data_IF_287471304642
#
_entry.id   IF_287471304642
#
_cell.length_a   1.000
_cell.length_b   1.000
_cell.length_c   1.000
_cell.angle_alpha   90.00
_cell.angle_beta   90.00
_cell.angle_gamma   90.00
#
_symmetry.space_group_name_H-M   'P 1'
#
loop_
_entity.id
_entity.type
_entity.pdbx_description
1 polymer ?
#
# COMPACT_ATOMS: atom_id res chain seq x y z
N UNK A 1 -5.21 -20.11 -4.37
CA UNK A 1 -6.21 -18.80 -4.14
C UNK A 1 -6.22 -18.27 -2.56
N UNK A 2 -7.13 -18.74 -1.72
CA UNK A 2 -7.32 -17.98 -0.49
C UNK A 2 -6.17 -17.11 0.20
N UNK A 3 -5.10 -18.00 0.24
CA UNK A 3 -4.37 -16.76 0.64
C UNK A 3 -4.02 -15.44 -0.50
N UNK A 4 -3.48 -15.37 -1.55
CA UNK A 4 -3.54 -14.62 -1.86
C UNK A 4 -4.67 -13.65 -2.33
N UNK A 5 -5.95 -13.78 -2.26
CA UNK A 5 -7.22 -13.11 -1.93
C UNK A 5 -7.18 -12.55 -0.34
N UNK A 6 -7.16 -13.34 0.66
CA UNK A 6 -6.79 -12.43 1.88
C UNK A 6 -5.89 -11.52 2.18
N UNK A 7 -4.40 -11.46 1.32
CA UNK A 7 -3.74 -10.60 1.88
C UNK A 7 -4.03 -9.22 0.70
N UNK A 8 -4.01 -9.46 -0.73
CA UNK A 8 -4.68 -8.20 -1.15
C UNK A 8 -6.05 -7.54 -1.29
N UNK A 9 -6.90 -8.00 -0.19
CA UNK A 9 -7.74 -7.70 0.81
C UNK A 9 -7.34 -6.71 1.80
N UNK A 10 -6.57 -7.47 2.81
CA UNK A 10 -6.08 -6.32 3.76
C UNK A 10 -5.18 -5.26 3.11
N UNK A 11 -4.07 -5.79 2.58
CA UNK A 11 -3.65 -4.45 2.42
C UNK A 11 -4.16 -3.40 1.32
N UNK A 12 -5.14 -4.26 0.18
CA UNK A 12 -5.44 -3.10 -0.88
C UNK A 12 -6.82 -2.21 0.12
N UNK A 13 -7.53 -3.11 1.39
CA UNK A 13 -8.41 -2.20 2.12
C UNK A 13 -7.71 -0.87 2.89
N UNK A 14 -6.78 -1.37 3.16
CA UNK A 14 -5.81 -0.34 3.87
C UNK A 14 -6.01 0.88 2.98
N UNK A 15 -5.25 0.52 2.01
CA UNK A 15 -4.53 1.67 0.61
C UNK A 15 -5.79 2.28 0.66
N UNK A 16 -6.83 1.84 0.27
CA UNK A 16 -8.42 2.56 -0.38
C UNK A 16 -8.82 3.01 0.61
N UNK A 17 -8.57 2.61 1.81
CA UNK A 17 -9.67 3.71 3.08
C UNK A 17 -8.24 4.92 3.57
N UNK A 18 -7.35 4.75 3.35
CA UNK A 18 -6.31 5.85 3.27
C UNK A 18 -6.41 7.25 2.49
N UNK A 19 -6.92 6.60 1.03
CA UNK A 19 -7.48 7.54 0.02
C UNK A 19 -8.79 7.79 0.48
N UNK A 20 -9.50 7.36 0.47
CA UNK A 20 -10.95 7.64 0.88
C UNK A 20 -11.00 8.53 1.69
N UNK A 21 -10.62 8.37 3.08
CA UNK A 21 -9.94 9.61 4.09
C UNK A 21 -9.68 10.92 3.63
N UNK A 22 -8.40 10.77 3.33
CA UNK A 22 -8.20 12.34 2.32
C UNK A 22 -8.98 13.02 1.78
N UNK A 23 -9.58 12.14 0.71
CA UNK A 23 -10.75 12.29 0.18
C UNK A 23 -11.66 12.97 0.35
N UNK A 24 -12.88 12.34 1.70
CA UNK A 24 -13.53 12.78 2.30
C UNK A 24 -13.26 13.91 3.27
N UNK A 25 -12.08 13.98 3.71
CA UNK A 25 -11.27 15.47 4.61
C UNK A 25 -11.38 16.52 3.30
N UNK A 26 -10.77 16.22 2.09
CA UNK A 26 -10.78 17.41 1.54
C UNK A 26 -12.47 18.19 0.48
N UNK A 27 -13.58 16.79 0.88
CA UNK A 27 -14.89 17.50 0.49
C UNK A 27 -15.27 18.25 1.45
N UNK A 28 -14.78 17.39 3.18
CA UNK A 28 -15.68 18.24 4.24
C UNK A 28 -14.95 19.79 4.10
N UNK A 29 -13.55 20.10 4.20
CA UNK A 29 -13.08 21.51 4.16
C UNK A 29 -13.60 22.42 2.90
N UNK A 30 -14.46 22.14 1.43
CA UNK A 30 -14.99 22.39 0.65
C UNK A 30 -13.61 23.05 0.05
N UNK A 31 -12.28 22.28 0.24
CA UNK A 31 -11.26 22.26 -1.29
C UNK A 31 -11.18 21.30 -2.61
N UNK A 32 -12.03 20.66 -2.89
CA UNK A 32 -12.31 19.92 -3.71
C UNK A 32 -11.10 19.92 -4.94
N UNK A 33 -10.58 21.28 -5.50
CA UNK A 33 -9.50 21.71 -6.29
C UNK A 33 -8.44 20.80 -6.13
N UNK A 34 -8.36 20.29 -4.86
CA UNK A 34 -6.63 19.57 -4.31
C UNK A 34 -6.92 17.84 -4.66
N UNK A 35 -8.29 17.47 -5.00
CA UNK A 35 -8.25 15.77 -5.34
C UNK A 35 -7.77 15.38 -6.16
N UNK A 36 -7.42 16.53 -7.05
CA UNK A 36 -5.89 15.54 -8.42
C UNK A 36 -4.75 15.61 -7.82
N UNK A 37 -4.12 16.12 -6.64
CA UNK A 37 -3.13 15.99 -5.85
C UNK A 37 -2.99 14.43 -5.56
N UNK A 38 -4.00 13.99 -5.01
CA UNK A 38 -4.00 12.88 -4.31
C UNK A 38 -4.46 11.87 -4.95
N UNK A 39 -5.19 11.71 -6.59
CA UNK A 39 -4.88 10.72 -6.94
C UNK A 39 -3.57 10.87 -7.94
N UNK A 40 -2.58 11.85 -8.13
CA UNK A 40 -1.76 11.82 -8.95
C UNK A 40 -0.90 10.62 -7.67
N UNK A 41 -0.63 11.11 -6.78
CA UNK A 41 -0.03 10.27 -5.83
C UNK A 41 -0.16 9.12 -5.40
N UNK A 42 -1.28 8.77 -6.05
CA UNK A 42 -1.89 7.41 -5.47
C UNK A 42 -1.32 6.51 -7.16
N UNK A 43 -1.68 7.10 -7.95
CA UNK A 43 -1.56 6.21 -9.50
C UNK A 43 -0.10 6.25 -9.58
N UNK A 44 1.17 7.05 -8.88
CA UNK A 44 2.02 7.20 -9.37
C UNK A 44 2.82 6.13 -7.95
N UNK A 45 1.87 5.82 -6.84
CA UNK A 45 2.54 5.23 -6.22
C UNK A 45 2.04 4.01 -6.49
N UNK A 46 1.41 3.74 -6.91
CA UNK A 46 0.36 1.95 -8.03
C UNK A 46 1.58 1.71 -8.83
N UNK A 47 2.08 2.48 -9.84
CA UNK A 47 3.04 2.09 -10.91
C UNK A 47 4.38 2.24 -10.03
N UNK A 48 4.76 2.91 -9.25
CA UNK A 48 6.52 2.19 -8.15
C UNK A 48 5.85 0.91 -7.86
N UNK A 49 5.00 0.69 -6.94
CA UNK A 49 4.59 -0.36 -6.21
C UNK A 49 4.53 -1.62 -7.81
N UNK A 50 4.18 -1.43 -8.52
CA UNK A 50 3.73 -1.91 -9.73
C UNK A 50 5.43 -2.88 -10.19
N UNK A 51 6.11 -1.34 -10.35
CA UNK A 51 7.44 -1.19 -11.16
C UNK A 51 8.47 -2.12 -10.14
N UNK A 52 8.16 -2.31 -8.90
CA UNK A 52 9.42 -3.03 -7.78
C UNK A 52 8.84 -3.99 -7.50
N UNK A 53 7.57 -4.43 -8.17
CA UNK A 53 7.10 -5.96 -8.33
C UNK A 53 7.88 -6.93 -9.35
N UNK A 54 7.41 -6.10 -10.48
CA UNK A 54 8.25 -6.79 -11.86
C UNK A 54 9.74 -6.62 -11.46
N UNK A 55 10.68 -5.66 -11.45
CA UNK A 55 12.05 -5.35 -11.27
C UNK A 55 12.15 -7.02 -9.76
N UNK A 56 11.53 -6.97 -8.83
CA UNK A 56 12.04 -7.97 -8.01
C UNK A 56 11.89 -9.48 -8.52
N UNK A 57 10.48 -9.68 -9.04
CA UNK A 57 10.38 -11.16 -9.45
C UNK A 57 11.29 -11.51 -11.07
N UNK A 58 11.81 -10.21 -11.81
CA UNK A 58 13.43 -10.41 -12.84
C UNK A 58 14.05 -10.59 -11.99
N UNK A 59 14.71 -9.93 -10.91
CA UNK A 59 15.71 -10.23 -10.60
C UNK A 59 15.92 -11.46 -10.02
N UNK A 60 15.19 -12.39 -8.99
CA UNK A 60 14.42 -13.06 -8.86
C UNK A 60 15.13 -14.25 -9.93
N UNK A 61 14.49 -14.06 -11.33
CA UNK A 61 14.69 -15.20 -12.34
C UNK A 61 16.16 -14.95 -13.03
N UNK A 62 16.92 -14.08 -13.05
CA UNK A 62 18.01 -13.73 -13.26
C UNK A 62 19.15 -14.14 -12.66
N UNK A 63 19.04 -15.46 -11.34
CA UNK A 63 20.10 -15.96 -10.66
C UNK A 63 19.59 -17.09 -10.70
N UNK A 64 20.91 -18.02 -10.79
CA UNK A 64 20.34 -19.26 -10.84
C UNK A 64 21.82 -20.18 -10.05
N UNK A 65 21.45 -21.24 -9.12
CA UNK A 65 22.46 -21.98 -8.32
C UNK A 65 22.52 -21.44 -7.02
N UNK A 66 23.84 -21.47 -6.60
CA UNK A 66 24.14 -20.89 -5.29
C UNK A 66 24.01 -19.73 -5.33
N UNK A 67 24.10 -18.68 -6.30
CA UNK A 67 23.66 -17.21 -6.39
C UNK A 67 22.41 -16.51 -5.69
N UNK A 68 21.58 -17.51 -6.34
CA UNK A 68 19.45 -17.40 -6.09
C UNK A 68 19.74 -17.49 -4.55
N UNK A 69 20.24 -18.28 -3.77
CA UNK A 69 19.93 -18.57 -2.35
C UNK A 69 20.06 -17.56 -2.07
N UNK A 70 21.78 -16.55 -2.27
CA UNK A 70 21.59 -15.81 -1.45
C UNK A 70 21.04 -15.20 -1.53
N UNK A 71 20.94 -14.36 -2.79
CA UNK A 71 19.77 -13.68 -2.88
C UNK A 71 18.62 -13.97 -2.65
N UNK A 72 17.85 -14.69 -2.48
CA UNK A 72 16.43 -15.15 -1.81
C UNK A 72 16.63 -14.59 -0.21
N UNK A 73 17.57 -15.33 0.75
CA UNK A 73 17.99 -15.19 1.96
C UNK A 73 18.33 -13.29 2.12
N UNK A 74 19.17 -12.63 1.30
CA UNK A 74 18.57 -11.26 1.58
C UNK A 74 17.51 -10.47 1.46
N UNK A 75 16.34 -11.33 0.38
CA UNK A 75 15.64 -10.18 0.56
C UNK A 75 14.78 -10.99 1.18
N UNK A 76 14.94 -11.81 1.77
CA UNK A 76 14.05 -12.61 3.18
C UNK A 76 14.57 -11.83 4.44
N UNK A 77 15.70 -12.10 4.62
CA UNK A 77 15.95 -10.84 5.57
C UNK A 77 15.94 -9.20 6.03
N UNK A 78 15.65 -8.80 4.43
CA UNK A 78 15.13 -7.38 4.07
C UNK A 78 13.76 -7.22 4.61
N UNK A 79 12.79 -8.29 4.01
CA UNK A 79 11.36 -8.13 4.00
C UNK A 79 11.08 -8.70 5.49
N UNK A 80 11.73 -9.56 6.11
CA UNK A 80 11.48 -9.40 8.04
C UNK A 80 11.86 -7.97 8.71
N UNK A 81 12.94 -7.67 8.08
CA UNK A 81 13.64 -5.98 8.66
C UNK A 81 12.03 -5.17 8.50
N UNK A 82 11.98 -5.03 7.14
CA UNK A 82 10.57 -3.82 6.68
C UNK A 82 9.45 -4.16 7.05
N UNK A 83 9.43 -5.60 7.85
CA UNK A 83 7.54 -6.05 8.14
C UNK A 83 7.86 -5.60 9.83
N UNK A 84 8.94 -6.10 9.96
CA UNK A 84 9.07 -5.35 11.72
C UNK A 84 8.93 -4.56 11.75
N UNK A 85 9.76 -3.34 11.50
CA UNK A 85 9.98 -1.97 11.25
C UNK A 85 8.61 -1.71 11.39
N UNK A 86 7.60 -1.89 10.33
CA UNK A 86 6.15 -1.71 10.03
C UNK A 86 5.38 -2.17 11.16
N UNK A 87 5.37 -3.60 11.75
CA UNK A 87 4.35 -3.52 13.26
C UNK A 87 5.10 -2.47 14.46
N UNK A 88 6.19 -2.36 14.02
CA UNK A 88 6.52 -1.27 15.47
C UNK A 88 6.18 -0.13 14.72
N UNK A 89 5.96 0.38 13.66
CA UNK A 89 5.53 1.79 13.58
C UNK A 89 4.27 1.82 13.41
N UNK A 90 2.99 0.58 13.28
CA UNK A 90 1.43 0.87 13.30
C UNK A 90 1.32 0.75 14.81
N UNK A 91 2.23 -0.39 15.55
CA UNK A 91 1.96 -0.02 17.01
C UNK A 91 1.97 1.13 17.81
N UNK A 92 3.75 2.13 17.18
CA UNK A 92 3.55 3.45 17.69
C UNK A 92 2.85 4.48 17.25
N UNK A 93 2.06 4.22 15.87
CA UNK A 93 0.84 4.96 15.68
C UNK A 93 -0.59 4.87 16.18
N UNK A 94 -0.36 3.68 16.65
CA UNK A 94 -2.00 3.52 17.42
C UNK A 94 -2.91 4.39 18.30
N UNK A 95 -1.36 4.98 19.00
CA UNK A 95 -2.11 5.80 20.10
C UNK A 95 -2.22 7.52 20.03
N UNK A 96 -1.82 7.81 18.72
CA UNK A 96 -1.46 9.76 18.68
C UNK A 96 -2.10 10.07 17.44
N UNK A 97 -3.04 9.32 16.74
CA UNK A 97 -3.29 9.36 15.11
C UNK A 97 -4.67 10.30 15.41
N UNK A 98 -5.72 10.62 15.62
CA UNK A 98 -6.43 11.78 16.24
C UNK A 98 -5.74 13.05 16.32
N UNK A 99 -5.01 13.36 17.51
CA UNK A 99 -3.90 14.43 17.60
C UNK A 99 -3.02 15.26 16.34
N UNK A 100 -2.14 14.24 16.51
CA UNK A 100 -0.91 14.63 15.17
C UNK A 100 -1.66 14.96 14.13
N UNK A 101 -2.54 14.30 13.65
CA UNK A 101 -2.81 14.28 11.55
C UNK A 101 -4.13 15.48 11.92
N UNK A 102 -4.79 15.99 13.18
CA UNK A 102 -5.30 17.06 13.51
C UNK A 102 -4.44 18.54 13.55
N UNK A 103 -3.62 18.18 14.14
CA UNK A 103 -2.27 19.73 14.32
C UNK A 103 -1.85 19.61 12.85
N UNK A 104 -1.21 18.37 12.33
CA UNK A 104 -0.53 18.27 10.78
C UNK A 104 -1.71 19.15 9.78
N UNK A 105 -3.12 18.67 10.24
CA UNK A 105 -4.04 19.44 9.35
C UNK A 105 -4.14 20.35 9.37
N UNK A 106 -3.90 21.13 10.16
CA UNK A 106 -4.09 22.24 10.59
C UNK A 106 -3.06 23.36 10.40
N UNK A 107 -1.79 23.09 10.37
CA UNK A 107 -0.18 23.15 9.92
C UNK A 107 -0.05 23.25 8.51
N UNK A 108 -0.86 22.37 7.69
CA UNK A 108 -0.88 21.85 5.76
C UNK A 108 -1.87 23.15 5.74
N UNK A 109 -3.40 23.45 6.22
CA UNK A 109 -3.52 24.04 5.79
C UNK A 109 -3.46 25.45 6.00
N UNK A 110 -3.06 25.87 6.32
CA UNK A 110 -2.30 27.37 6.96
C UNK A 110 -1.43 27.64 5.48
N UNK A 111 -0.68 26.82 4.63
CA UNK A 111 0.50 26.94 3.66
C UNK A 111 0.10 26.86 2.39
N UNK A 112 -0.98 25.96 2.13
CA UNK A 112 -1.38 25.84 0.80
C UNK A 112 -0.95 24.30 0.23
N UNK A 113 -0.96 23.44 1.06
CA UNK A 113 0.17 22.58 1.19
C UNK A 113 -0.58 21.29 0.43
N UNK A 114 -1.18 21.46 -0.69
CA UNK A 114 -1.67 20.64 -2.14
C UNK A 114 -0.71 19.57 -1.92
N UNK A 115 0.49 19.76 -2.57
CA UNK A 115 1.41 18.86 -2.47
C UNK A 115 2.06 18.02 -1.57
N UNK A 116 1.53 18.04 0.18
CA UNK A 116 1.46 17.28 1.24
C UNK A 116 0.76 16.37 1.21
N UNK A 117 -0.15 16.48 1.01
CA UNK A 117 -1.44 15.45 0.42
C UNK A 117 -1.32 14.36 -0.83
N UNK A 118 -0.62 15.39 -1.29
CA UNK A 118 -0.50 14.38 -2.64
C UNK A 118 0.99 12.91 -2.48
N UNK A 119 1.85 13.48 -1.58
CA UNK A 119 2.95 13.04 -1.27
C UNK A 119 2.48 12.00 -0.21
N UNK A 120 1.70 12.50 0.96
CA UNK A 120 0.99 11.62 2.07
C UNK A 120 0.06 10.55 1.64
N UNK A 121 -0.45 10.82 0.48
CA UNK A 121 -1.34 9.69 -0.51
C UNK A 121 -0.49 8.75 -1.48
N UNK A 122 0.83 8.87 -1.59
CA UNK A 122 1.80 8.40 -2.44
C UNK A 122 2.69 7.54 -1.36
N UNK A 123 3.33 8.02 -0.52
CA UNK A 123 4.07 7.59 0.74
C UNK A 123 3.02 6.22 1.40
N UNK A 124 1.54 6.79 1.66
CA UNK A 124 0.54 5.53 1.85
C UNK A 124 0.50 4.19 1.23
N UNK A 125 0.01 4.53 -0.07
CA UNK A 125 -0.36 3.76 -0.64
C UNK A 125 0.91 2.86 -1.49
N UNK A 126 1.75 3.27 -1.41
CA UNK A 126 3.22 2.76 -2.00
C UNK A 126 3.54 1.82 -1.16
N UNK A 127 3.45 2.04 0.39
CA UNK A 127 3.90 1.27 1.84
C UNK A 127 2.77 -0.01 1.45
N UNK A 128 1.84 0.17 1.78
CA UNK A 128 0.12 -1.26 0.95
C UNK A 128 0.89 -2.10 0.05
N UNK A 129 1.24 -1.19 -1.14
CA UNK A 129 1.25 -1.82 -2.51
C UNK A 129 2.95 -2.73 -2.29
N UNK A 130 4.11 -2.19 -1.48
CA UNK A 130 5.38 -2.99 -1.19
C UNK A 130 5.17 -3.85 -0.57
N UNK A 131 4.24 -3.90 0.23
CA UNK A 131 4.36 -5.25 1.62
C UNK A 131 2.91 -6.09 0.78
N UNK A 132 2.20 -5.74 -0.14
CA UNK A 132 1.33 -6.58 -1.31
C UNK A 132 2.15 -7.30 -1.59
N UNK A 133 3.20 -6.35 -2.20
CA UNK A 133 4.71 -6.86 -3.82
C UNK A 133 5.09 -8.37 -2.58
N UNK A 134 5.73 -7.88 -1.45
CA UNK A 134 6.27 -8.93 -0.64
C UNK A 134 6.01 -9.99 -0.11
N UNK A 135 4.09 -10.07 0.44
CA UNK A 135 4.07 -10.85 0.76
C UNK A 135 3.65 -11.77 -0.33
N UNK A 136 3.27 -11.38 -1.51
CA UNK A 136 2.45 -12.31 -2.92
C UNK A 136 4.00 -12.92 -3.33
N UNK A 137 5.34 -11.96 -3.36
CA UNK A 137 6.16 -13.31 -3.63
C UNK A 137 7.00 -14.14 -2.48
N UNK A 138 6.67 -14.05 -1.47
CA UNK A 138 6.65 -14.85 -0.51
C UNK A 138 5.71 -16.03 -0.16
N UNK A 139 5.15 -15.91 -0.94
CA UNK A 139 3.57 -17.03 -1.00
C UNK A 139 3.98 -17.86 -2.31
N UNK A 140 4.36 -17.02 -3.52
CA UNK A 140 4.99 -17.65 -4.65
C UNK A 140 5.98 -18.44 -4.65
N UNK A 141 6.93 -17.84 -3.79
CA UNK A 141 8.35 -18.54 -3.59
C UNK A 141 7.88 -20.13 -2.43
N UNK A 142 7.13 -20.08 -2.04
CA UNK A 142 6.22 -21.39 -1.00
C UNK A 142 5.36 -22.03 -1.73
N UNK A 143 4.34 -21.74 -2.01
CA UNK A 143 3.71 -22.49 -2.91
C UNK A 143 3.24 -22.86 -3.78
N UNK A 144 4.28 -22.39 -4.59
CA UNK A 144 3.74 -22.59 -6.25
C UNK A 144 2.71 -22.71 -6.54
N UNK A 145 1.92 -21.96 -6.38
CA UNK A 145 0.30 -22.47 -6.73
C UNK A 145 -0.09 -21.22 -7.93
N UNK A 146 -0.32 -21.69 -8.92
CA UNK A 146 -0.73 -21.03 -10.06
C UNK A 146 -1.88 -20.20 -10.35
N UNK A 147 -2.48 -20.34 -9.03
CA UNK A 147 -4.37 -20.02 -8.43
C UNK A 147 -3.96 -18.76 -7.58
N UNK A 148 -2.75 -18.68 -7.49
CA UNK A 148 -2.40 -17.06 -6.37
C UNK A 148 -2.37 -15.51 -7.31
N UNK A 149 -2.49 -15.44 -8.71
CA UNK A 149 -2.64 -14.68 -9.29
C UNK A 149 -3.81 -13.97 -9.41
N UNK A 150 -4.94 -15.06 -10.02
CA UNK A 150 -6.35 -14.70 -10.09
C UNK A 150 -7.13 -14.13 -8.66
N UNK A 151 -6.43 -15.61 -7.03
CA UNK A 151 -6.62 -15.23 -6.19
C UNK A 151 -6.63 -13.48 -5.57
N UNK A 152 -5.43 -13.06 -5.89
CA UNK A 152 -4.90 -11.44 -6.07
C UNK A 152 -5.74 -10.77 -6.74
N UNK A 153 -6.30 -10.82 -7.73
CA UNK A 153 -6.76 -9.48 -8.50
C UNK A 153 -8.21 -10.16 -8.00
N UNK A 154 -9.05 -11.18 -7.63
CA UNK A 154 -10.41 -11.02 -6.83
C UNK A 154 -10.39 -10.19 -5.14
N UNK A 155 -9.39 -10.32 -4.63
CA UNK A 155 -9.04 -9.65 -3.37
C UNK A 155 -8.94 -8.15 -3.83
N UNK A 156 -8.19 -7.81 -4.70
CA UNK A 156 -8.29 -6.29 -4.97
C UNK A 156 -9.80 -5.95 -5.17
N UNK A 157 -10.54 -6.56 -6.19
CA UNK A 157 -11.63 -6.15 -6.48
C UNK A 157 -12.59 -5.81 -5.05
N UNK A 158 -12.77 -7.09 -4.57
CA UNK A 158 -13.24 -6.93 -3.40
C UNK A 158 -13.26 -5.98 -2.12
N UNK A 159 -11.51 -5.83 -2.26
CA UNK A 159 -11.36 -4.55 -1.77
C UNK A 159 -11.55 -3.35 -1.76
N UNK A 160 -11.99 -3.09 -2.91
CA UNK A 160 -12.16 -1.75 -3.91
C UNK A 160 -14.10 -1.68 -3.96
N UNK A 161 -14.32 -2.83 -4.06
CA UNK A 161 -16.01 -2.86 -3.67
C UNK A 161 -16.35 -2.44 -2.59
N UNK A 162 -15.95 -3.33 -1.32
CA UNK A 162 -16.07 -2.87 0.05
C UNK A 162 -15.82 -1.32 0.54
N UNK A 163 -14.65 -0.60 -0.21
CA UNK A 163 -14.48 1.01 0.01
C UNK A 163 -15.58 1.85 -0.56
N UNK A 164 -15.67 1.36 -2.24
CA UNK A 164 -17.15 2.26 -2.33
C UNK A 164 -18.27 1.90 -1.86
N UNK A 165 -18.78 0.76 -1.12
CA UNK A 165 -19.60 0.74 -0.30
C UNK A 165 -20.26 1.61 1.12
N UNK A 166 -18.49 1.18 1.37
CA UNK A 166 -18.53 2.69 2.81
C UNK A 166 -18.44 3.85 2.32
N UNK A 167 -18.11 4.32 0.98
CA UNK A 167 -17.99 5.80 0.86
C UNK A 167 -19.22 6.19 -0.17
N UNK A 168 -19.61 5.21 -0.59
CA UNK A 168 -21.35 5.56 -0.89
C UNK A 168 -21.98 6.00 0.15
N UNK A 169 -22.21 5.42 1.33
CA UNK A 169 -22.77 4.95 2.48
C UNK A 169 -22.86 6.06 3.39
N UNK A 170 -21.43 6.93 3.18
CA UNK A 170 -21.35 8.12 3.95
C UNK A 170 -21.12 9.58 3.46
#
# INVERSE_FOLDING_TARGET
MIAGTLITIREGLEAFLIVGILLGYLTKIKRAQFKIHIWIGTLAALAVSALLAILFQYAAFQFEGASAKIFEAVVALLAVGVLTWMVLWMQRQSRGIKGELEQKADAAISSGQAFALGSLAFVSVLREGVETALFLSALIATSRDKQLLPGAILGLVLAAGITYLLFRSA
#
